data_IF_904606074459
#
_entry.id   IF_904606074459
#
_cell.length_a   1.000
_cell.length_b   1.000
_cell.length_c   1.000
_cell.angle_alpha   90.00
_cell.angle_beta   90.00
_cell.angle_gamma   90.00
#
_symmetry.space_group_name_H-M   'P 1'
#
loop_
_entity.id
_entity.type
_entity.pdbx_description
1 polymer ?
#
# COMPACT_ATOMS: atom_id res chain seq x y z
N UNK A 1 5.11 21.11 -2.42
CA UNK A 1 6.04 21.86 -2.65
C UNK A 1 4.60 23.03 -2.90
N UNK A 2 4.09 22.20 -4.10
CA UNK A 2 2.57 22.99 -4.06
C UNK A 2 1.62 23.21 -3.19
N UNK A 3 1.34 22.65 -1.79
CA UNK A 3 0.41 22.79 -0.58
C UNK A 3 1.15 24.04 -0.09
N UNK A 4 2.71 23.91 0.05
CA UNK A 4 3.19 25.05 0.77
C UNK A 4 3.06 26.57 -0.34
N UNK A 5 3.08 26.32 -1.72
CA UNK A 5 3.16 27.47 -2.11
C UNK A 5 1.37 28.42 -1.98
N UNK A 6 0.55 27.56 -1.59
CA UNK A 6 -0.68 27.49 -1.58
C UNK A 6 -1.06 28.38 -0.73
N UNK A 7 -0.15 27.44 0.87
CA UNK A 7 -0.48 28.33 2.23
C UNK A 7 -0.02 30.06 1.90
N UNK A 8 0.95 30.25 1.15
CA UNK A 8 0.99 31.75 1.02
C UNK A 8 0.34 32.53 0.43
N UNK A 9 -0.55 32.14 0.10
CA UNK A 9 -1.48 32.78 -0.89
C UNK A 9 -1.95 34.16 -0.39
N UNK A 10 -1.93 34.20 0.90
CA UNK A 10 -2.46 35.78 1.67
C UNK A 10 -1.14 36.84 1.53
N UNK A 11 0.04 35.74 1.49
CA UNK A 11 1.64 36.74 1.80
C UNK A 11 1.55 37.38 0.70
N UNK A 12 1.48 36.40 -0.57
CA UNK A 12 1.94 36.68 -2.10
C UNK A 12 0.87 37.84 -2.62
N UNK A 13 -0.40 38.19 -2.44
CA UNK A 13 -1.14 38.68 -2.49
C UNK A 13 -1.17 40.56 -1.77
N UNK A 14 -0.68 40.41 -0.34
CA UNK A 14 0.17 41.50 -0.14
C UNK A 14 1.05 42.08 -0.45
N UNK A 15 2.09 41.57 -0.45
CA UNK A 15 3.38 41.58 -1.20
C UNK A 15 3.49 42.39 -2.82
N UNK A 16 2.54 41.88 -3.57
CA UNK A 16 1.79 42.29 -4.88
C UNK A 16 1.35 43.83 -4.41
N UNK A 17 0.43 43.69 -4.07
CA UNK A 17 -0.03 45.05 -2.72
C UNK A 17 0.76 46.20 -3.39
N UNK A 18 1.81 45.32 -2.06
CA UNK A 18 2.43 46.76 -1.11
C UNK A 18 3.89 47.21 -2.37
N UNK A 19 4.17 46.43 -3.68
CA UNK A 19 5.04 46.47 -4.78
C UNK A 19 4.66 47.57 -6.03
N UNK A 20 3.06 47.58 -5.60
CA UNK A 20 1.84 48.36 -7.18
C UNK A 20 1.79 47.62 -7.61
N UNK A 21 2.48 45.99 -7.74
CA UNK A 21 2.18 44.94 -9.06
C UNK A 21 0.69 44.73 -9.54
N UNK A 22 -0.01 44.76 -10.78
CA UNK A 22 -1.16 44.38 -11.50
C UNK A 22 -1.42 42.88 -11.50
N UNK A 23 -0.26 42.34 -11.61
CA UNK A 23 0.07 40.41 -11.89
C UNK A 23 -0.48 39.87 -10.44
N UNK A 24 -2.01 39.38 -10.69
CA UNK A 24 -2.61 37.97 -9.55
C UNK A 24 -3.06 37.42 -10.02
N UNK A 25 -3.14 36.10 -9.58
CA UNK A 25 -3.95 34.94 -9.61
C UNK A 25 -5.13 35.25 -8.98
N UNK A 26 -5.98 34.92 -10.20
CA UNK A 26 -7.65 34.91 -9.77
C UNK A 26 -7.85 33.98 -9.12
N UNK A 27 -9.22 33.91 -8.37
CA UNK A 27 -9.39 32.76 -7.26
C UNK A 27 -9.71 31.72 -8.04
N UNK A 28 -10.50 31.45 -9.32
CA UNK A 28 -10.02 30.22 -10.42
C UNK A 28 -8.28 29.95 -10.21
N UNK A 29 -7.62 30.51 -10.28
CA UNK A 29 -6.37 29.45 -10.80
C UNK A 29 -6.15 29.22 -8.88
N UNK A 30 -6.64 29.42 -7.99
CA UNK A 30 -6.19 29.47 -6.70
C UNK A 30 -7.31 28.16 -6.48
N UNK A 31 -8.02 27.84 -6.95
CA UNK A 31 -8.90 27.16 -7.00
C UNK A 31 -8.62 25.71 -7.85
N UNK A 32 -7.76 26.39 -8.90
CA UNK A 32 -7.28 24.92 -9.47
C UNK A 32 -6.19 24.37 -8.67
N UNK A 33 -5.04 25.42 -8.19
CA UNK A 33 -3.99 24.64 -7.43
C UNK A 33 -4.28 23.72 -6.21
N UNK A 34 -5.52 24.30 -5.67
CA UNK A 34 -6.21 23.64 -4.44
C UNK A 34 -7.10 21.94 -5.02
N UNK A 35 -7.61 22.25 -5.68
CA UNK A 35 -8.11 21.27 -6.15
C UNK A 35 -6.68 19.81 -6.56
N UNK A 36 -5.78 20.21 -7.36
CA UNK A 36 -4.78 19.49 -7.61
C UNK A 36 -3.94 19.03 -6.46
N UNK A 37 -3.82 20.22 -5.35
CA UNK A 37 -3.30 19.72 -3.79
C UNK A 37 -4.08 18.23 -3.22
N UNK A 38 -5.75 18.77 -3.01
CA UNK A 38 -6.89 17.73 -2.87
C UNK A 38 -6.64 16.04 -4.02
N UNK A 39 -6.57 16.44 -5.01
CA UNK A 39 -6.63 15.13 -5.98
C UNK A 39 -5.34 14.64 -5.46
N UNK A 40 -3.94 15.16 -5.27
CA UNK A 40 -2.79 14.54 -5.07
C UNK A 40 -2.42 13.87 -3.31
N UNK A 41 -3.43 14.20 -2.77
CA UNK A 41 -2.90 13.59 -1.58
C UNK A 41 -3.26 12.61 -1.07
N UNK A 42 -4.33 11.86 -1.53
CA UNK A 42 -3.89 9.92 -1.74
C UNK A 42 -2.70 9.33 -2.08
N UNK A 43 -2.11 10.20 -2.58
CA UNK A 43 -0.32 9.86 -3.39
C UNK A 43 0.44 10.32 -2.41
N UNK A 44 0.57 11.22 -1.99
CA UNK A 44 1.28 11.76 -0.99
C UNK A 44 1.66 10.80 0.66
N UNK A 45 0.08 10.56 0.98
CA UNK A 45 -0.12 9.32 2.25
C UNK A 45 0.58 8.36 1.71
N UNK A 46 0.41 7.36 0.08
CA UNK A 46 0.73 6.60 -0.29
C UNK A 46 2.36 6.11 -0.48
N UNK A 47 2.96 7.51 -0.63
CA UNK A 47 4.40 7.85 -0.40
C UNK A 47 4.71 7.23 1.08
N UNK A 48 4.66 8.21 2.07
CA UNK A 48 4.81 7.90 3.07
C UNK A 48 4.73 6.91 3.81
N UNK A 49 3.43 6.03 3.12
CA UNK A 49 3.59 4.76 3.89
C UNK A 49 4.26 3.51 3.22
N UNK A 50 4.30 3.41 2.07
CA UNK A 50 5.34 2.88 1.37
C UNK A 50 6.70 3.02 1.71
N UNK A 51 7.19 4.07 1.84
CA UNK A 51 8.62 4.75 2.80
C UNK A 51 9.09 4.15 3.75
N UNK A 52 7.71 3.63 4.82
CA UNK A 52 7.91 3.65 6.11
C UNK A 52 9.07 2.23 6.35
N UNK A 53 10.14 1.74 6.98
CA UNK A 53 10.71 0.80 7.48
C UNK A 53 10.00 -0.44 7.68
N UNK A 54 8.70 -0.43 7.56
CA UNK A 54 7.93 -1.80 8.48
C UNK A 54 6.86 -1.68 7.30
N UNK A 55 7.17 -1.04 6.23
CA UNK A 55 6.30 -1.16 4.97
C UNK A 55 6.87 -2.74 4.20
N UNK A 56 5.54 -3.78 4.10
CA UNK A 56 5.65 -4.83 3.24
C UNK A 56 4.96 -4.76 1.97
N UNK A 57 4.94 -6.10 1.09
CA UNK A 57 4.67 -6.03 0.29
C UNK A 57 3.11 -5.62 0.41
N UNK A 58 2.18 -6.49 1.77
CA UNK A 58 1.10 -6.68 2.20
C UNK A 58 1.17 -4.90 2.21
N UNK A 59 1.13 -4.20 2.61
CA UNK A 59 1.22 -2.21 3.01
C UNK A 59 0.86 -1.98 1.75
N UNK A 60 2.09 -2.21 0.66
CA UNK A 60 2.22 -1.67 -1.09
C UNK A 60 0.70 -1.91 -1.93
N UNK A 61 0.18 -3.32 -1.48
CA UNK A 61 -0.88 -4.10 -1.95
C UNK A 61 -2.45 -3.08 -1.54
N UNK A 62 -2.24 -2.80 -0.22
CA UNK A 62 -3.46 -1.99 0.03
C UNK A 62 -3.58 -0.92 -0.30
N UNK A 63 -2.31 -0.32 -0.07
CA UNK A 63 -1.95 1.36 -0.26
C UNK A 63 -2.71 1.64 -1.85
N UNK A 64 -1.83 0.80 -2.41
CA UNK A 64 -2.29 0.65 -3.78
C UNK A 64 -3.84 0.79 -4.06
N UNK A 65 -4.43 0.05 -3.69
CA UNK A 65 -5.60 -0.11 -3.77
C UNK A 65 -6.67 0.88 -3.00
N UNK A 66 -5.92 1.27 -2.17
CA UNK A 66 -6.74 2.54 -1.27
C UNK A 66 -6.75 3.76 -2.34
N UNK A 67 -5.22 3.99 -3.51
CA UNK A 67 -5.09 4.92 -4.27
C UNK A 67 -6.19 4.88 -5.16
N UNK A 68 -6.14 4.05 -5.52
CA UNK A 68 -6.96 3.56 -7.04
C UNK A 68 -8.55 4.30 -6.01
N UNK A 69 -9.14 3.65 -5.10
CA UNK A 69 -10.18 3.96 -4.57
C UNK A 69 -10.56 5.20 -4.37
N UNK A 70 -9.64 5.87 -3.83
CA UNK A 70 -9.85 7.67 -3.66
C UNK A 70 -9.70 8.44 -5.38
N UNK A 71 -9.00 7.75 -6.16
CA UNK A 71 -9.07 8.54 -7.41
C UNK A 71 -10.61 8.35 -8.20
N UNK A 72 -11.03 6.98 -7.77
CA UNK A 72 -12.21 6.30 -8.55
C UNK A 72 -13.41 7.85 -7.58
N UNK A 73 -13.44 7.73 -6.26
CA UNK A 73 -14.58 8.45 -5.53
C UNK A 73 -14.49 10.07 -5.91
N UNK A 74 -12.99 10.78 -6.51
CA UNK A 74 -12.87 11.86 -7.01
C UNK A 74 -13.62 12.29 -8.38
N UNK A 75 -13.78 11.30 -9.86
CA UNK A 75 -14.81 11.17 -10.51
C UNK A 75 -14.52 12.57 -11.82
N UNK A 76 -13.05 12.50 -11.35
CA UNK A 76 -12.87 14.05 -12.77
C UNK A 76 -11.54 13.26 -13.34
N UNK A 77 -11.56 13.33 -14.75
CA UNK A 77 -10.92 13.30 -15.82
C UNK A 77 -9.17 12.91 -15.37
N UNK A 78 -8.96 14.23 -14.83
CA UNK A 78 -7.49 13.89 -14.13
C UNK A 78 -7.26 12.39 -13.49
N UNK A 79 -8.72 12.55 -12.29
CA UNK A 79 -8.24 10.83 -11.77
C UNK A 79 -8.73 9.67 -12.31
N UNK A 80 -9.06 9.66 -13.11
CA UNK A 80 -9.38 8.63 -14.23
C UNK A 80 -8.40 8.69 -15.16
N UNK A 81 -7.48 9.51 -15.77
CA UNK A 81 -6.29 9.34 -16.10
C UNK A 81 -4.92 8.55 -15.26
N UNK A 82 -4.85 9.29 -14.17
CA UNK A 82 -3.94 8.96 -13.25
C UNK A 82 -4.58 7.44 -12.42
N UNK A 83 -5.45 7.26 -12.80
CA UNK A 83 -5.99 5.75 -12.23
C UNK A 83 -5.43 4.43 -13.33
N UNK A 84 -5.96 5.08 -14.49
CA UNK A 84 -5.36 3.93 -15.65
C UNK A 84 -4.02 3.73 -15.67
N UNK A 85 -2.91 4.67 -15.87
CA UNK A 85 -1.63 4.90 -15.46
C UNK A 85 -1.34 4.27 -14.27
N UNK A 86 -1.96 4.84 -13.30
CA UNK A 86 -1.44 3.37 -11.82
C UNK A 86 -1.50 2.23 -11.89
N UNK A 87 -2.94 1.42 -12.78
CA UNK A 87 -3.06 0.42 -13.26
C UNK A 87 -2.09 -0.07 -13.98
N UNK A 88 -1.90 0.37 -15.75
CA UNK A 88 -0.92 0.02 -15.61
C UNK A 88 0.45 -0.43 -15.00
N UNK A 89 1.07 0.79 -14.48
CA UNK A 89 2.12 0.81 -13.85
C UNK A 89 1.67 -0.91 -12.88
N UNK A 90 0.67 -0.91 -11.94
CA UNK A 90 0.82 -2.39 -11.16
C UNK A 90 0.97 -3.45 -12.04
N UNK A 91 0.11 -3.27 -12.92
CA UNK A 91 0.51 -5.08 -13.63
C UNK A 91 1.85 -5.39 -14.42
N UNK A 92 2.47 -4.21 -14.79
CA UNK A 92 3.86 -4.38 -15.31
C UNK A 92 4.55 -5.07 -14.25
N UNK A 93 4.22 -4.14 -13.06
CA UNK A 93 5.60 -4.46 -11.43
C UNK A 93 5.09 -5.40 -10.46
N UNK A 94 3.94 -5.74 -10.51
CA UNK A 94 3.07 -6.91 -9.62
C UNK A 94 3.39 -8.52 -9.89
N UNK A 95 4.11 -9.05 -8.87
CA UNK A 95 4.67 -10.28 -8.96
C UNK A 95 4.01 -11.45 -8.01
N UNK A 96 4.13 -12.76 -8.53
CA UNK A 96 3.60 -14.08 -7.93
C UNK A 96 3.87 -14.03 -6.53
N UNK A 97 4.84 -12.96 -5.61
CA UNK A 97 5.21 -13.07 -4.43
C UNK A 97 3.61 -12.61 -3.92
N UNK A 98 3.55 -11.58 -3.99
CA UNK A 98 2.08 -10.52 -3.70
C UNK A 98 1.15 -11.80 -3.36
N UNK A 99 0.49 -12.69 -4.23
CA UNK A 99 -0.20 -13.67 -4.14
C UNK A 99 -0.16 -14.33 -2.85
N UNK A 100 1.16 -14.96 -2.92
CA UNK A 100 1.79 -16.31 -2.37
C UNK A 100 1.64 -15.27 -0.84
N UNK A 101 2.29 -14.32 -0.49
CA UNK A 101 1.83 -13.26 0.97
C UNK A 101 0.53 -13.15 1.65
N UNK A 102 -0.58 -12.87 0.01
CA UNK A 102 -2.06 -12.93 0.67
C UNK A 102 -2.53 -14.20 0.98
N UNK A 103 -2.01 -15.28 0.54
CA UNK A 103 -2.39 -16.82 0.80
C UNK A 103 -2.07 -17.13 1.94
N UNK A 104 -1.09 -16.87 2.56
CA UNK A 104 -0.21 -17.01 3.32
C UNK A 104 -0.87 -16.27 5.00
N UNK A 105 -1.26 -15.00 4.90
CA UNK A 105 -1.71 -14.16 5.49
C UNK A 105 -3.51 -14.10 5.65
N UNK A 106 -3.98 -14.67 4.66
CA UNK A 106 -5.42 -14.85 4.79
C UNK A 106 -5.76 -16.23 3.47
N UNK A 107 -5.95 -16.82 3.57
CA UNK A 107 -6.12 -18.24 2.20
C UNK A 107 -7.72 -17.65 2.06
N UNK A 108 -8.95 -17.20 3.01
CA UNK A 108 -9.88 -17.23 2.50
C UNK A 108 -10.44 -15.74 1.74
N UNK A 109 -9.53 -14.38 1.69
CA UNK A 109 -9.05 -13.53 1.25
C UNK A 109 -8.66 -13.61 -0.28
N UNK A 110 -7.56 -14.54 -0.23
CA UNK A 110 -7.61 -14.73 -1.44
C UNK A 110 -8.08 -15.38 -2.41
N UNK A 111 -8.93 -16.60 -1.68
CA UNK A 111 -10.08 -17.30 -2.34
C UNK A 111 -11.05 -16.21 -3.15
N UNK A 112 -11.64 -15.63 -2.63
CA UNK A 112 -12.55 -13.99 -2.27
C UNK A 112 -11.48 -13.23 -3.90
N UNK A 113 -10.46 -13.07 -3.51
CA UNK A 113 -9.62 -12.09 -4.55
C UNK A 113 -9.72 -12.44 -5.95
N UNK A 114 -9.72 -14.34 -5.69
CA UNK A 114 -9.38 -14.59 -7.46
C UNK A 114 -10.60 -15.03 -8.09
N UNK A 115 -12.28 -14.63 -6.95
CA UNK A 115 -12.97 -14.92 -8.06
C UNK A 115 -13.28 -13.06 -8.49
N UNK A 116 -13.01 -11.90 -8.02
CA UNK A 116 -12.94 -10.56 -8.52
C UNK A 116 -12.84 -10.31 -10.03
N UNK A 117 -13.32 -9.45 -10.66
CA UNK A 117 -13.26 -9.50 -11.82
C UNK A 117 -12.71 -7.76 -11.72
N UNK A 118 -11.29 -8.12 -11.06
CA UNK A 118 -10.10 -6.85 -10.87
C UNK A 118 -9.40 -7.80 -11.94
N UNK A 119 -9.31 -7.16 -13.10
CA UNK A 119 -7.53 -7.25 -14.22
C UNK A 119 -5.93 -6.88 -13.60
N UNK A 120 -6.53 -6.26 -12.64
CA UNK A 120 -4.90 -5.26 -12.52
C UNK A 120 -4.67 -6.46 -11.03
N UNK A 121 -5.55 -6.61 -9.90
CA UNK A 121 -5.06 -7.21 -8.88
C UNK A 121 -5.48 -8.94 -9.06
N UNK A 122 -5.16 -9.56 -10.08
CA UNK A 122 -5.29 -10.75 -10.47
C UNK A 122 -4.57 -11.71 -9.31
N UNK A 123 -5.11 -12.35 -9.05
CA UNK A 123 -4.39 -13.92 -8.04
C UNK A 123 -3.74 -14.61 -9.19
N UNK A 124 -2.41 -14.96 -8.95
CA UNK A 124 -1.84 -16.28 -9.43
C UNK A 124 -2.55 -17.85 -9.22
N UNK A 125 -2.02 -18.50 -10.14
CA UNK A 125 -3.19 -20.12 -9.86
C UNK A 125 -2.29 -20.20 -8.67
N UNK A 126 -3.00 -21.44 -7.90
CA UNK A 126 -2.51 -21.75 -6.73
C UNK A 126 -1.23 -22.82 -7.04
N UNK A 127 -1.36 -23.17 -8.26
CA UNK A 127 -0.40 -23.88 -8.69
C UNK A 127 0.98 -23.27 -8.79
N UNK A 128 0.73 -22.34 -9.49
CA UNK A 128 2.11 -21.63 -9.81
C UNK A 128 2.76 -21.18 -7.74
N UNK A 129 1.80 -20.31 -7.12
CA UNK A 129 1.91 -20.19 -5.65
C UNK A 129 2.90 -21.68 -5.29
N UNK A 130 2.33 -22.66 -5.14
CA UNK A 130 3.08 -23.60 -4.65
C UNK A 130 4.59 -24.14 -5.63
N UNK A 131 4.90 -23.89 -6.19
CA UNK A 131 6.03 -23.84 -7.67
C UNK A 131 6.53 -22.87 -6.62
N UNK A 132 6.22 -21.40 -6.89
CA UNK A 132 7.05 -20.13 -6.82
C UNK A 132 7.67 -20.68 -4.90
N UNK A 133 6.54 -21.12 -3.56
CA UNK A 133 6.63 -21.25 -3.04
C UNK A 133 7.86 -22.16 -2.66
N UNK A 134 8.16 -23.71 -3.49
CA UNK A 134 9.00 -24.84 -3.35
C UNK A 134 10.39 -23.56 -4.01
N UNK A 135 10.49 -23.29 -4.92
CA UNK A 135 11.84 -22.67 -5.39
C UNK A 135 12.46 -21.70 -4.17
N UNK A 136 11.10 -20.67 -3.14
CA UNK A 136 12.02 -19.76 -2.01
C UNK A 136 12.53 -21.03 -1.36
N UNK A 137 11.45 -22.16 -0.98
CA UNK A 137 12.13 -22.32 0.27
C UNK A 137 13.62 -23.51 -0.29
N UNK A 138 13.68 -24.25 -1.47
CA UNK A 138 15.17 -24.58 -2.08
C UNK A 138 16.24 -23.64 -2.21
N UNK A 139 15.85 -22.57 -2.14
CA UNK A 139 16.77 -21.43 -2.15
C UNK A 139 17.38 -21.07 -0.16
N UNK A 140 16.19 -20.61 0.00
CA UNK A 140 16.70 -20.98 1.83
C UNK A 140 17.70 -21.79 2.39
N UNK A 141 17.46 -22.95 1.62
CA UNK A 141 17.76 -24.39 2.80
C UNK A 141 19.09 -24.50 1.78
N UNK A 142 19.60 -23.90 0.73
CA UNK A 142 20.92 -24.05 0.36
C UNK A 142 21.86 -23.20 1.02
N UNK A 143 21.13 -22.05 1.50
CA UNK A 143 21.82 -20.86 1.94
C UNK A 143 22.45 -20.78 3.91
N UNK A 144 22.20 -22.14 4.06
CA UNK A 144 21.98 -22.55 5.84
C UNK A 144 23.66 -22.52 6.09
N UNK A 145 24.42 -22.24 5.69
CA UNK A 145 25.80 -22.05 5.82
C UNK A 145 26.89 -20.60 6.36
N UNK A 146 25.58 -20.02 6.55
CA UNK A 146 26.17 -18.63 6.89
C UNK A 146 25.56 -17.88 7.74
N UNK A 147 26.25 -18.13 9.20
CA UNK A 147 26.42 -16.71 10.12
C UNK A 147 25.09 -15.43 10.53
N UNK A 148 24.59 -15.50 11.76
CA UNK A 148 23.82 -14.62 12.36
C UNK A 148 24.82 -13.11 12.60
N UNK A 149 24.06 -12.37 12.19
CA UNK A 149 24.84 -10.96 12.25
C UNK A 149 23.46 -9.86 12.67
N UNK A 150 22.54 -9.85 13.67
CA UNK A 150 21.33 -9.04 13.98
C UNK A 150 22.14 -8.14 14.52
N UNK A 151 22.10 -6.90 13.63
CA UNK A 151 21.95 -5.38 14.18
C UNK A 151 21.05 -4.51 14.72
N UNK A 152 20.64 -4.72 16.10
CA UNK A 152 19.71 -3.78 16.32
C UNK A 152 19.53 -1.95 15.93
N UNK A 153 18.52 -1.83 15.37
CA UNK A 153 18.37 -0.27 15.14
C UNK A 153 17.14 0.49 15.80
N UNK A 154 17.11 1.19 16.44
CA UNK A 154 16.71 2.00 17.13
C UNK A 154 15.41 3.17 16.84
N UNK A 155 14.67 2.61 17.75
CA UNK A 155 13.26 3.54 17.48
C UNK A 155 13.44 5.13 17.13
N UNK A 156 13.21 5.59 16.51
CA UNK A 156 13.22 7.04 16.38
C UNK A 156 11.65 7.76 15.74
N UNK A 157 11.00 8.31 17.25
CA UNK A 157 9.85 8.66 17.04
C UNK A 157 10.10 10.69 16.06
N UNK A 158 9.21 10.43 14.98
CA UNK A 158 8.89 11.65 14.39
C UNK A 158 7.75 12.48 14.52
N UNK A 159 7.80 13.46 14.96
CA UNK A 159 6.25 14.25 15.09
C UNK A 159 5.83 15.03 14.31
N UNK A 160 4.78 14.94 14.13
CA UNK A 160 4.32 15.67 12.83
C UNK A 160 2.69 16.49 13.29
N UNK A 161 2.85 17.65 13.17
CA UNK A 161 1.96 18.70 13.63
C UNK A 161 1.24 18.92 12.13
N UNK A 162 -0.64 18.77 12.72
CA UNK A 162 -1.96 19.55 12.05
C UNK A 162 -2.04 19.58 10.77
N UNK A 163 -2.83 18.80 10.22
CA UNK A 163 -4.47 19.48 10.04
C UNK A 163 -5.46 18.17 9.77
N UNK A 164 -6.44 19.09 10.29
CA UNK A 164 -7.43 18.35 10.65
C UNK A 164 -8.05 17.14 9.71
N UNK A 165 -8.56 17.39 8.47
CA UNK A 165 -8.73 16.86 7.55
C UNK A 165 -7.89 14.95 6.86
N UNK A 166 -6.73 15.77 7.14
CA UNK A 166 -5.60 15.01 6.93
C UNK A 166 -5.64 13.56 8.04
N UNK A 167 -6.18 13.55 9.16
CA UNK A 167 -6.19 12.47 10.35
C UNK A 167 -7.55 11.77 9.43
N UNK A 168 -8.32 12.33 8.80
CA UNK A 168 -9.14 11.22 8.84
C UNK A 168 -8.89 9.86 7.44
N UNK A 169 -8.44 10.58 6.14
CA UNK A 169 -7.99 10.04 5.57
C UNK A 169 -7.07 8.87 5.79
N UNK A 170 -5.57 9.72 6.50
CA UNK A 170 -4.43 8.86 6.87
C UNK A 170 -4.98 7.47 7.85
N UNK A 171 -5.91 7.83 8.61
CA UNK A 171 -6.59 7.15 9.63
C UNK A 171 -7.38 5.75 8.52
N UNK A 172 -7.83 6.18 7.75
CA UNK A 172 -8.73 5.55 6.92
C UNK A 172 -7.87 3.97 6.44
N UNK A 173 -6.82 4.63 5.91
CA UNK A 173 -5.10 4.09 5.28
C UNK A 173 -4.73 3.03 6.15
N UNK A 174 -4.53 3.88 7.88
CA UNK A 174 -3.48 3.10 8.38
C UNK A 174 -4.91 1.88 9.25
N UNK A 175 -6.12 1.89 9.03
CA UNK A 175 -7.27 1.28 9.39
C UNK A 175 -7.21 0.35 8.12
N UNK A 176 -7.18 0.22 7.26
CA UNK A 176 -7.68 -0.49 6.23
C UNK A 176 -6.24 -1.25 6.30
N UNK A 177 -4.58 -1.09 5.96
CA UNK A 177 -3.33 -1.79 6.41
C UNK A 177 -4.15 -2.79 7.72
N UNK A 178 -4.30 -2.06 9.09
CA UNK A 178 -4.52 -2.88 10.24
C UNK A 178 -5.46 -3.84 9.64
N UNK A 179 -6.50 -3.72 9.02
CA UNK A 179 -7.51 -4.91 8.50
C UNK A 179 -6.91 -6.40 7.68
N UNK A 180 -6.11 -5.60 6.73
CA UNK A 180 -5.11 -6.30 6.19
C UNK A 180 -4.19 -7.26 6.44
N UNK A 181 -3.46 -6.75 7.26
CA UNK A 181 -2.43 -7.61 8.37
C UNK A 181 -2.85 -8.22 9.42
N UNK A 182 -4.34 -7.99 9.88
CA UNK A 182 -4.40 -9.18 10.87
C UNK A 182 -4.81 -10.98 10.28
N UNK A 183 -3.72 -11.48 10.60
CA UNK A 183 -3.40 -12.78 10.66
C UNK A 183 -4.50 -13.55 10.88
N UNK A 184 -5.16 -14.44 10.06
CA UNK A 184 -5.78 -15.35 9.84
C UNK A 184 -5.73 -16.52 10.74
N UNK A 185 -6.65 -16.36 12.73
CA UNK A 185 -6.13 -17.46 13.00
C UNK A 185 -6.74 -19.12 12.32
N UNK A 186 -5.90 -19.83 12.44
CA UNK A 186 -6.25 -21.34 12.05
C UNK A 186 -6.76 -21.46 13.03
N UNK A 187 -7.99 -22.25 12.91
CA UNK A 187 -8.64 -23.29 13.46
C UNK A 187 -7.73 -23.79 14.00
N UNK A 188 -7.47 -24.09 15.49
CA UNK A 188 -6.48 -25.25 16.13
C UNK A 188 -6.97 -26.31 16.04
N UNK A 189 -7.79 -26.67 15.55
CA UNK A 189 -8.66 -28.40 14.67
C UNK A 189 -7.67 -28.88 13.87
N UNK A 190 -7.03 -28.12 12.75
CA UNK A 190 -6.03 -28.19 11.84
C UNK A 190 -4.40 -28.90 12.02
N UNK A 191 -4.42 -28.22 13.18
CA UNK A 191 -2.87 -28.83 14.27
C UNK A 191 -2.86 -30.51 14.53
N UNK A 192 -4.03 -30.68 15.01
CA UNK A 192 -3.86 -31.99 15.13
C UNK A 192 -4.06 -33.03 14.04
N UNK A 193 -4.67 -32.12 12.71
CA UNK A 193 -4.67 -33.44 11.57
C UNK A 193 -3.03 -32.97 11.01
N UNK A 194 -1.94 -32.15 11.29
CA UNK A 194 -0.75 -32.22 10.86
C UNK A 194 -0.11 -32.77 11.66
N UNK A 195 -0.05 -33.46 13.06
CA UNK A 195 -0.05 -33.82 14.11
C UNK A 195 -0.03 -35.60 13.69
N UNK A 196 -0.77 -35.69 13.42
CA UNK A 196 -1.35 -36.69 12.09
C UNK A 196 -1.14 -37.34 11.36
N UNK A 197 -0.85 -36.28 10.29
CA UNK A 197 0.18 -36.56 9.08
C UNK A 197 1.35 -36.69 9.39
N UNK A 198 1.92 -36.28 9.89
CA UNK A 198 3.66 -36.54 10.48
C UNK A 198 3.95 -37.55 10.97
N UNK A 199 3.00 -38.37 12.45
CA UNK A 199 3.10 -39.42 12.75
C UNK A 199 2.55 -40.31 11.85
N UNK A 200 2.11 -40.54 11.24
CA UNK A 200 1.63 -41.55 9.41
C UNK A 200 3.03 -41.43 8.76
N UNK A 201 3.78 -40.03 8.99
CA UNK A 201 4.83 -40.35 7.74
C UNK A 201 6.31 -40.94 8.08
N UNK A 202 5.91 -41.49 9.82
CA UNK A 202 7.48 -41.98 10.27
C UNK A 202 6.92 -43.00 10.88
N UNK A 203 5.67 -43.91 10.27
CA UNK A 203 5.53 -45.12 10.33
C UNK A 203 6.02 -45.69 9.42
N UNK A 204 6.09 -44.90 8.18
CA UNK A 204 6.43 -45.66 7.21
C UNK A 204 8.32 -45.71 6.90
N UNK A 205 9.20 -46.06 7.79
CA UNK A 205 10.47 -45.91 8.23
C UNK A 205 10.79 -47.48 8.93
#
# INVERSE_FOLDING_TARGET
MTEKFHKLKVFIDKALINIGSDTKFSDLEWSKIKDLIDRLQPFKLAVEALCRRDSTLLTAETTLKFILEKLLTQDTVLSAELSEALRVRIKERRTVLTGILIYLQNPKKYDDDTKRADDTFTMPKKKVIRLEMKNILERVIQDDSFNENVDNIVENNLDSSSLKYDLTLQKELQMQIQQDMKTYSINTKKEKDFEKILKKGNDCI
#
